data_IF_707376261492
#
_entry.id   IF_707376261492
#
_cell.length_a   1.000
_cell.length_b   1.000
_cell.length_c   1.000
_cell.angle_alpha   90.00
_cell.angle_beta   90.00
_cell.angle_gamma   90.00
#
_symmetry.space_group_name_H-M   'P 1'
#
loop_
_entity.id
_entity.type
_entity.pdbx_description
1 polymer ?
#
# COMPACT_ATOMS: atom_id res chain seq x y z
N UNK A 1 -9.80 -16.61 13.75
CA UNK A 1 -10.31 -16.41 12.29
C UNK A 1 -9.12 -16.79 11.52
N UNK A 2 -9.47 -16.99 10.52
CA UNK A 2 -8.89 -17.54 9.33
C UNK A 2 -8.32 -16.06 8.18
N UNK A 3 -7.44 -16.38 7.83
CA UNK A 3 -7.06 -15.17 6.28
C UNK A 3 -6.81 -16.12 5.37
N UNK A 4 -6.78 -15.78 4.19
CA UNK A 4 -6.66 -16.34 2.99
C UNK A 4 -6.03 -15.23 2.17
N UNK A 5 -5.03 -16.02 1.75
CA UNK A 5 -4.30 -15.24 0.58
C UNK A 5 -4.23 -15.14 -0.85
N UNK A 6 -4.75 -14.38 -1.33
CA UNK A 6 -4.67 -14.28 -2.86
C UNK A 6 -3.40 -13.06 -3.59
N UNK A 7 -3.04 -13.48 -4.84
CA UNK A 7 -2.00 -12.46 -5.48
C UNK A 7 -1.82 -13.05 -6.33
N UNK A 8 -0.49 -12.03 -7.36
CA UNK A 8 -0.80 -11.78 -8.61
C UNK A 8 0.66 -11.20 -8.75
N UNK A 9 1.23 -12.13 -10.19
CA UNK A 9 2.56 -11.06 -10.63
C UNK A 9 2.61 -11.09 -12.04
N UNK A 10 3.61 -9.93 -11.87
CA UNK A 10 4.21 -10.03 -13.82
C UNK A 10 5.37 -10.64 -14.03
N UNK A 11 5.12 -11.46 -15.23
CA UNK A 11 5.99 -12.55 -15.67
C UNK A 11 6.86 -11.74 -16.73
N UNK A 12 7.98 -11.65 -16.91
CA UNK A 12 8.72 -10.73 -18.03
C UNK A 12 10.03 -11.75 -18.26
N UNK A 13 10.22 -12.50 -19.72
CA UNK A 13 11.16 -13.05 -20.13
C UNK A 13 11.45 -13.87 -18.77
N UNK A 14 10.24 -14.69 -18.46
CA UNK A 14 10.41 -16.13 -17.64
C UNK A 14 10.86 -15.45 -15.83
N UNK A 15 10.77 -13.99 -15.70
CA UNK A 15 11.38 -13.55 -14.72
C UNK A 15 10.22 -12.97 -13.94
N UNK A 16 10.53 -13.06 -12.76
CA UNK A 16 8.90 -12.14 -12.26
C UNK A 16 9.40 -10.90 -11.64
N UNK A 17 8.49 -10.31 -12.52
CA UNK A 17 9.24 -8.40 -12.13
C UNK A 17 8.28 -7.47 -11.47
N UNK A 18 7.31 -8.29 -10.83
CA UNK A 18 5.80 -6.97 -10.22
C UNK A 18 5.60 -8.37 -9.32
N UNK A 19 4.64 -8.40 -7.93
CA UNK A 19 4.07 -8.93 -6.98
C UNK A 19 3.50 -8.56 -6.38
N UNK A 20 2.06 -8.78 -5.93
CA UNK A 20 1.39 -8.42 -4.77
C UNK A 20 0.51 -9.04 -4.53
N UNK A 21 0.36 -9.11 -3.10
CA UNK A 21 -0.23 -10.14 -1.91
C UNK A 21 -1.01 -9.30 -1.60
N UNK A 22 -2.41 -10.10 -1.47
CA UNK A 22 -2.76 -9.56 -0.34
C UNK A 22 -3.92 -10.65 0.47
N UNK A 23 -4.60 -9.96 1.62
CA UNK A 23 -5.02 -11.07 2.74
C UNK A 23 -6.56 -10.89 2.75
N UNK A 24 -7.41 -11.95 2.66
CA UNK A 24 -8.83 -11.83 3.09
C UNK A 24 -9.28 -12.28 4.58
N UNK A 25 -10.25 -11.78 5.31
CA UNK A 25 -10.79 -12.12 6.27
C UNK A 25 -11.81 -12.29 6.66
N UNK A 26 -12.39 -13.01 6.87
CA UNK A 26 -14.06 -13.69 6.95
C UNK A 26 -14.74 -12.73 7.95
N UNK A 27 -15.54 -12.53 7.52
CA UNK A 27 -16.20 -11.42 8.05
C UNK A 27 -16.21 -9.64 7.95
N UNK A 28 -15.49 -9.37 7.50
CA UNK A 28 -14.65 -8.50 6.91
C UNK A 28 -14.93 -7.62 5.60
N UNK A 29 -15.11 -6.83 5.15
CA UNK A 29 -15.36 -5.77 3.79
C UNK A 29 -14.10 -5.57 3.48
N UNK A 30 -12.94 -5.71 3.75
CA UNK A 30 -11.42 -5.06 3.21
C UNK A 30 -10.76 -6.19 3.09
N UNK A 31 -10.21 -5.81 1.60
CA UNK A 31 -8.85 -6.77 0.88
C UNK A 31 -7.98 -5.85 1.34
N UNK A 32 -6.76 -6.41 1.93
CA UNK A 32 -5.38 -5.90 2.66
C UNK A 32 -4.27 -6.09 1.59
N UNK A 33 -3.85 -5.23 0.88
CA UNK A 33 -2.60 -5.88 0.50
C UNK A 33 -0.98 -5.54 1.31
N UNK A 34 -0.37 -6.69 1.53
CA UNK A 34 0.29 -7.37 2.45
C UNK A 34 1.78 -6.87 2.04
N UNK A 35 2.07 -7.39 0.73
CA UNK A 35 3.05 -7.39 0.16
C UNK A 35 3.04 -6.85 -0.91
N UNK A 36 3.50 -5.90 -1.49
CA UNK A 36 4.01 -5.25 -3.02
C UNK A 36 5.31 -5.13 -3.09
N UNK A 37 5.60 -5.38 -4.67
CA UNK A 37 7.22 -4.92 -5.07
C UNK A 37 7.10 -5.15 -5.97
N UNK A 38 8.20 -4.61 -6.62
CA UNK A 38 8.91 -4.56 -8.31
C UNK A 38 10.08 -4.47 -8.33
N UNK A 39 10.59 -5.11 -9.64
CA UNK A 39 12.10 -5.19 -9.80
C UNK A 39 12.30 -3.88 -9.92
N UNK A 40 13.37 -3.00 -9.76
CA UNK A 40 13.93 -1.42 -9.59
C UNK A 40 15.41 -1.64 -10.78
N UNK A 41 15.41 -2.59 -11.35
CA UNK A 41 16.89 -2.79 -12.51
C UNK A 41 16.54 -2.02 -13.73
N UNK A 42 16.88 -1.02 -13.94
CA UNK A 42 17.17 0.04 -15.39
C UNK A 42 15.81 0.80 -15.85
N UNK A 43 15.23 0.09 -16.27
CA UNK A 43 14.05 1.34 -17.43
C UNK A 43 12.79 0.74 -16.12
N UNK A 44 12.73 0.18 -15.78
CA UNK A 44 11.39 -0.28 -14.86
C UNK A 44 11.08 0.59 -13.94
N UNK A 45 9.59 1.08 -13.87
CA UNK A 45 8.84 2.26 -13.19
C UNK A 45 7.65 1.62 -12.66
N UNK A 46 7.18 2.09 -11.63
CA UNK A 46 6.06 1.68 -10.71
C UNK A 46 4.66 1.90 -11.17
N UNK A 47 4.68 2.90 -12.09
CA UNK A 47 3.25 2.73 -13.38
C UNK A 47 3.12 1.15 -13.80
N UNK A 48 4.07 0.74 -14.74
CA UNK A 48 4.57 -0.05 -15.38
C UNK A 48 4.07 -1.34 -14.86
N UNK A 49 4.66 -1.30 -13.63
CA UNK A 49 5.10 -2.71 -12.79
C UNK A 49 3.55 -3.09 -11.62
N UNK A 50 3.00 -2.11 -10.89
CA UNK A 50 2.36 -2.35 -10.03
C UNK A 50 1.06 -1.70 -10.22
N UNK A 51 0.96 -0.81 -11.73
CA UNK A 51 -0.48 -0.65 -11.88
C UNK A 51 -1.28 -1.64 -12.17
N UNK A 52 -0.75 -2.05 -13.05
CA UNK A 52 -1.41 -3.51 -13.67
C UNK A 52 -1.91 -4.77 -12.87
N UNK A 53 -1.21 -4.78 -11.63
CA UNK A 53 -1.03 -6.07 -10.37
C UNK A 53 -2.31 -5.10 -9.55
N UNK A 54 -2.11 -4.21 -9.10
CA UNK A 54 -3.48 -2.98 -8.31
C UNK A 54 -4.55 -3.25 -8.92
N UNK A 55 -4.57 -2.91 -10.26
CA UNK A 55 -5.86 -3.42 -10.90
C UNK A 55 -6.33 -4.64 -10.88
N UNK A 56 -5.80 -5.47 -10.57
CA UNK A 56 -5.88 -6.80 -10.55
C UNK A 56 -6.69 -6.93 -8.93
N UNK A 57 -5.88 -6.71 -8.40
CA UNK A 57 -6.32 -6.77 -6.68
C UNK A 57 -7.79 -5.92 -6.57
N UNK A 58 -7.77 -4.64 -7.19
CA UNK A 58 -9.24 -3.77 -7.37
C UNK A 58 -10.29 -5.11 -8.28
N UNK A 59 -10.27 -5.45 -9.19
CA UNK A 59 -11.28 -6.36 -10.04
C UNK A 59 -11.40 -7.53 -8.89
N UNK A 60 -10.49 -7.83 -8.14
CA UNK A 60 -10.72 -9.12 -6.98
C UNK A 60 -12.00 -8.52 -6.20
N UNK A 61 -11.43 -7.55 -5.48
CA UNK A 61 -12.07 -6.93 -4.32
C UNK A 61 -13.33 -6.52 -4.59
N UNK A 62 -14.12 -5.98 -6.29
CA UNK A 62 -15.05 -5.42 -6.76
C UNK A 62 -16.18 -7.04 -6.74
N UNK A 63 -15.42 -7.81 -7.14
CA UNK A 63 -15.62 -9.12 -7.48
C UNK A 63 -15.86 -9.86 -6.61
N UNK A 64 -15.53 -9.82 -5.25
CA UNK A 64 -15.93 -10.29 -4.05
C UNK A 64 -16.88 -9.16 -3.28
N UNK A 65 -17.24 -8.18 -3.67
CA UNK A 65 -17.75 -7.28 -2.83
C UNK A 65 -16.99 -6.71 -1.63
N UNK A 66 -15.85 -6.87 -1.88
CA UNK A 66 -15.69 -5.92 -0.58
C UNK A 66 -15.54 -4.04 -1.04
N UNK A 67 -15.32 -3.18 0.03
CA UNK A 67 -15.48 -2.08 0.21
C UNK A 67 -14.76 -1.39 0.31
N UNK A 68 -13.03 -1.82 0.55
CA UNK A 68 -12.07 -0.97 0.22
C UNK A 68 -11.00 -1.66 0.21
N UNK A 69 -9.70 -0.80 -0.35
CA UNK A 69 -8.19 -1.54 -0.05
C UNK A 69 -7.93 -1.15 0.84
N UNK A 70 -6.73 -1.86 1.71
CA UNK A 70 -6.00 -1.38 2.56
C UNK A 70 -4.36 -1.51 2.39
N UNK A 71 -3.39 -0.35 2.63
CA UNK A 71 -2.44 -0.91 2.61
C UNK A 71 -1.73 -0.10 3.83
N UNK A 72 -0.72 -0.44 3.99
CA UNK A 72 0.66 0.34 5.23
C UNK A 72 1.73 0.34 4.52
N UNK A 73 2.07 1.09 4.36
CA UNK A 73 3.33 1.54 4.07
C UNK A 73 4.84 2.32 5.08
N UNK A 74 5.65 1.96 5.03
CA UNK A 74 6.52 2.55 5.66
C UNK A 74 6.68 3.97 5.86
N UNK A 75 7.67 5.17 6.78
CA UNK A 75 7.42 6.40 6.80
C UNK A 75 8.64 6.58 6.00
N UNK A 76 9.73 6.27 6.03
CA UNK A 76 10.96 6.63 5.34
C UNK A 76 10.55 7.37 3.96
N UNK A 77 11.46 8.53 3.82
CA UNK A 77 10.93 9.23 2.58
C UNK A 77 10.22 10.31 3.37
N UNK A 78 8.78 10.19 4.15
CA UNK A 78 8.06 10.81 4.98
C UNK A 78 7.90 11.80 6.26
N UNK A 79 7.26 13.09 6.12
CA UNK A 79 7.49 14.49 6.90
C UNK A 79 7.66 13.70 8.14
N UNK A 80 6.82 12.39 8.53
CA UNK A 80 6.55 12.02 10.11
C UNK A 80 7.94 11.45 10.81
N UNK A 81 8.96 10.81 9.78
CA UNK A 81 9.86 9.92 9.60
C UNK A 81 11.02 10.48 10.79
N UNK A 82 11.08 9.38 11.50
CA UNK A 82 12.69 9.85 12.32
C UNK A 82 12.60 10.63 13.28
N UNK A 83 11.18 10.81 13.82
CA UNK A 83 10.88 11.92 15.19
C UNK A 83 9.59 11.24 15.71
N UNK A 84 9.19 10.85 17.25
CA UNK A 84 8.22 10.41 17.74
C UNK A 84 7.15 11.53 17.44
N UNK A 85 6.29 11.12 17.18
CA UNK A 85 4.89 11.23 16.81
C UNK A 85 3.64 11.82 18.38
N UNK A 86 3.69 12.87 18.93
CA UNK A 86 3.33 13.83 20.31
C UNK A 86 1.66 14.00 19.95
N UNK A 87 1.07 14.60 18.75
CA UNK A 87 -0.06 14.64 18.18
C UNK A 87 -0.72 13.77 16.72
N UNK A 88 -0.78 13.24 17.10
CA UNK A 88 -2.01 12.25 15.72
C UNK A 88 -2.48 13.45 14.45
N UNK A 89 -3.15 13.70 14.80
CA UNK A 89 -4.21 14.64 14.34
C UNK A 89 -3.65 15.22 13.12
N UNK A 90 -2.74 15.88 13.78
CA UNK A 90 -2.03 17.19 13.36
C UNK A 90 -1.03 16.59 12.35
N UNK A 91 -0.19 15.56 12.87
CA UNK A 91 0.94 15.02 11.96
C UNK A 91 0.24 14.39 10.49
N UNK A 92 -0.61 13.82 11.00
CA UNK A 92 -2.09 12.92 9.75
C UNK A 92 -1.88 14.16 8.35
N UNK A 93 -2.85 15.58 9.60
CA UNK A 93 -2.99 16.38 8.08
C UNK A 93 -2.32 17.06 7.58
N UNK A 94 -0.60 17.03 8.52
CA UNK A 94 0.59 18.18 7.84
C UNK A 94 1.36 16.94 7.08
N UNK A 95 0.67 15.44 6.67
CA UNK A 95 1.71 14.75 6.32
C UNK A 95 1.57 14.48 4.99
N UNK A 96 3.24 14.69 4.81
CA UNK A 96 3.45 15.03 3.19
C UNK A 96 5.03 13.77 2.93
N UNK A 97 5.52 13.65 1.32
CA UNK A 97 6.40 12.75 1.03
C UNK A 97 7.24 13.97 0.71
N UNK A 98 8.89 13.47 0.67
CA UNK A 98 10.16 14.27 0.00
C UNK A 98 10.50 13.45 -1.27
N UNK A 99 9.70 13.59 -2.11
CA UNK A 99 10.17 12.86 -3.56
C UNK A 99 9.70 11.80 -3.23
N UNK A 100 8.95 10.91 -2.32
CA UNK A 100 8.74 9.68 -2.30
C UNK A 100 7.38 9.15 -3.41
N UNK A 101 8.05 8.46 -5.04
CA UNK A 101 7.30 8.32 -5.73
C UNK A 101 5.97 7.19 -5.96
N UNK A 102 6.68 6.46 -5.11
CA UNK A 102 5.46 5.02 -4.71
C UNK A 102 4.34 5.79 -4.24
N UNK A 103 4.45 6.37 -2.76
CA UNK A 103 3.49 7.08 -1.94
C UNK A 103 2.47 7.90 -2.90
N UNK A 104 2.87 8.81 -3.94
CA UNK A 104 2.91 9.95 -5.07
C UNK A 104 1.83 9.26 -5.79
N UNK A 105 2.48 7.97 -6.10
CA UNK A 105 1.99 7.14 -7.05
C UNK A 105 0.40 6.19 -6.41
N UNK A 106 0.52 6.36 -5.53
CA UNK A 106 -0.82 5.23 -4.61
C UNK A 106 -1.74 6.38 -4.52
N UNK A 107 -1.42 7.71 -3.75
CA UNK A 107 -2.36 8.92 -4.14
C UNK A 107 -2.72 9.23 -5.59
N UNK A 108 -2.20 9.17 -6.31
CA UNK A 108 -2.92 9.12 -7.84
C UNK A 108 -3.75 8.08 -7.95
N UNK A 109 -3.75 6.35 -7.33
CA UNK A 109 -4.58 5.67 -8.13
C UNK A 109 -5.72 5.93 -6.76
N UNK A 110 -5.82 7.10 -6.20
CA UNK A 110 -7.27 7.07 -5.46
C UNK A 110 -6.88 6.44 -3.86
N UNK A 111 -5.88 6.18 -3.47
CA UNK A 111 -5.29 5.89 -1.93
C UNK A 111 -5.41 7.37 -1.37
N UNK A 112 -5.90 7.20 -0.10
CA UNK A 112 -5.86 8.52 1.33
C UNK A 112 -5.59 7.91 1.91
N UNK A 113 -4.61 8.65 2.91
CA UNK A 113 -3.74 8.30 4.63
C UNK A 113 -5.17 8.75 5.53
N UNK A 114 -5.23 7.97 6.38
CA UNK A 114 -6.13 7.66 6.94
C UNK A 114 -5.45 7.23 8.34
N UNK A 115 -4.75 7.07 8.79
CA UNK A 115 -3.61 7.14 9.88
C UNK A 115 -2.25 7.00 10.03
N UNK A 116 -1.61 7.02 11.00
CA UNK A 116 -0.55 6.68 11.03
C UNK A 116 -0.17 5.82 12.88
N UNK A 117 0.74 4.22 12.10
CA UNK A 117 0.69 3.62 13.64
C UNK A 117 1.99 4.06 13.91
N UNK A 118 2.32 4.45 14.88
CA UNK A 118 3.43 4.82 15.31
C UNK A 118 4.38 3.65 15.81
N UNK A 119 5.81 3.65 15.57
CA UNK A 119 6.78 2.55 15.82
C UNK A 119 6.46 1.24 15.05
N UNK A 120 5.88 1.63 13.85
CA UNK A 120 5.09 0.18 13.28
C UNK A 120 6.20 -0.84 12.74
N UNK A 121 7.73 -0.18 12.32
CA UNK A 121 8.34 -0.84 11.98
C UNK A 121 10.07 -0.68 12.81
N UNK A 122 9.61 -0.14 13.97
CA UNK A 122 11.32 0.19 14.48
C UNK A 122 10.88 1.73 15.47
N UNK A 123 11.92 2.01 15.83
CA UNK A 123 11.98 3.49 16.86
C UNK A 123 11.88 4.71 15.70
N UNK A 124 10.40 5.55 16.01
CA UNK A 124 10.50 6.46 14.99
C UNK A 124 10.59 6.03 14.01
N UNK A 125 10.24 4.62 13.01
CA UNK A 125 9.98 4.09 11.81
C UNK A 125 8.48 3.77 12.20
N UNK A 126 7.54 4.93 11.19
CA UNK A 126 6.07 4.31 11.61
C UNK A 126 5.36 3.83 10.25
N UNK A 127 4.40 3.37 10.83
CA UNK A 127 3.45 3.03 9.62
C UNK A 127 2.82 4.24 8.89
N UNK A 128 2.20 4.23 7.54
CA UNK A 128 1.34 4.75 7.44
C UNK A 128 0.22 4.54 6.59
N UNK A 129 -0.76 4.44 7.41
CA UNK A 129 -2.15 3.78 6.63
C UNK A 129 -2.92 4.04 5.55
N UNK A 130 -2.89 3.21 4.20
CA UNK A 130 -3.21 4.38 2.79
C UNK A 130 -4.83 3.27 2.70
N UNK A 131 -5.88 3.82 2.39
CA UNK A 131 -7.28 3.09 1.98
C UNK A 131 -7.63 3.81 1.10
N UNK A 132 -8.56 2.72 0.02
CA UNK A 132 -9.00 3.17 -1.29
C UNK A 132 -10.09 2.50 -0.91
N UNK A 133 -11.56 3.60 -1.16
CA UNK A 133 -12.89 2.98 -1.21
C UNK A 133 -12.97 2.56 -2.76
N UNK A 134 -14.15 1.51 -2.63
CA UNK A 134 -14.22 0.45 -3.47
C UNK A 134 -15.61 0.90 -4.00
N UNK A 135 -16.02 2.30 -3.25
CA UNK A 135 -17.82 2.25 -3.61
C UNK A 135 -17.75 3.41 -3.95
#
# INVERSE_FOLDING_TARGET
>A
MLARLVGWYLLEDSKITGWILCAEYDGYSILSIENLGYEEKGQYVIDDHIEPLLRKAEDHARSRGYRCLKFITGSTGMSCHGKPIRNFSKELKELNSNDRKDYDFFLACGFVPTGIIPNCYGNDFHGILLIKSMV
#
